data_IF_092984508082
#
_entry.id   IF_092984508082
#
_cell.length_a   1.000
_cell.length_b   1.000
_cell.length_c   1.000
_cell.angle_alpha   90.00
_cell.angle_beta   90.00
_cell.angle_gamma   90.00
#
_symmetry.space_group_name_H-M   'P 1'
#
loop_
_entity.id
_entity.type
_entity.pdbx_description
1 polymer ?
#
# COMPACT_ATOMS: atom_id res chain seq x y z
N UNK A 1 -14.88 -10.49 39.19
CA UNK A 1 -14.03 -9.96 38.52
C UNK A 1 -13.11 -11.53 38.55
N UNK A 2 -13.13 -12.06 37.15
CA UNK A 2 -13.14 -13.68 37.27
C UNK A 2 -11.56 -13.32 36.31
N UNK A 3 -10.31 -13.71 37.19
CA UNK A 3 -8.88 -13.79 36.71
C UNK A 3 -9.24 -14.76 35.55
N UNK A 4 -8.73 -14.00 33.88
CA UNK A 4 -8.39 -15.27 32.74
C UNK A 4 -7.02 -15.64 32.99
N UNK A 5 -7.39 -17.45 33.20
CA UNK A 5 -6.16 -17.78 33.36
C UNK A 5 -4.99 -17.65 32.38
N UNK A 6 -3.37 -17.31 32.52
CA UNK A 6 -2.73 -17.56 31.75
C UNK A 6 -2.60 -18.12 30.15
N UNK A 7 -3.35 -19.92 30.81
CA UNK A 7 -2.84 -20.79 29.95
C UNK A 7 -4.06 -20.36 28.80
N UNK A 8 -4.95 -19.45 28.93
CA UNK A 8 -6.19 -19.40 27.85
C UNK A 8 -5.54 -18.58 26.46
N UNK A 9 -4.41 -17.28 27.59
CA UNK A 9 -4.01 -16.59 26.62
C UNK A 9 -2.79 -17.28 25.19
N UNK A 10 -1.99 -18.41 26.09
CA UNK A 10 -1.56 -18.77 24.95
C UNK A 10 -1.48 -20.05 24.31
N UNK A 11 -2.83 -20.03 23.87
CA UNK A 11 -3.47 -20.95 23.29
C UNK A 11 -3.56 -20.00 21.88
N UNK A 12 -3.89 -19.07 21.90
CA UNK A 12 -4.56 -18.44 20.73
C UNK A 12 -3.38 -18.14 20.04
N UNK A 13 -2.23 -17.52 20.74
CA UNK A 13 -1.04 -16.58 20.23
C UNK A 13 -0.24 -17.97 18.83
N UNK A 14 0.35 -17.81 17.62
CA UNK A 14 1.11 -18.19 17.02
C UNK A 14 2.62 -18.83 17.96
N UNK A 15 2.86 -19.69 17.66
CA UNK A 15 3.67 -20.61 18.41
C UNK A 15 4.78 -20.39 17.31
N UNK A 16 4.85 -20.41 16.50
CA UNK A 16 5.86 -20.37 15.13
C UNK A 16 4.96 -18.74 13.75
N UNK A 17 5.98 -18.51 13.66
CA UNK A 17 5.13 -17.40 12.32
C UNK A 17 5.78 -17.99 11.24
N UNK A 18 4.55 -18.37 10.34
CA UNK A 18 4.52 -18.57 8.98
C UNK A 18 5.29 -17.52 8.00
N UNK A 19 6.79 -17.84 7.86
CA UNK A 19 7.35 -16.67 7.00
C UNK A 19 7.23 -16.54 5.60
N UNK A 20 6.49 -17.31 4.87
CA UNK A 20 5.73 -17.25 3.81
C UNK A 20 4.71 -16.06 3.62
N UNK A 21 4.37 -16.72 4.63
CA UNK A 21 2.78 -15.50 4.84
C UNK A 21 3.23 -14.46 5.37
N UNK A 22 4.18 -13.90 6.02
CA UNK A 22 5.74 -12.84 5.99
C UNK A 22 6.03 -12.30 4.64
N UNK A 23 6.62 -12.75 4.65
CA UNK A 23 7.26 -12.44 2.78
C UNK A 23 5.91 -11.53 2.17
N UNK A 24 5.22 -12.63 1.76
CA UNK A 24 3.77 -12.06 0.78
C UNK A 24 2.78 -10.92 1.31
N UNK A 25 3.00 -10.90 2.38
CA UNK A 25 2.84 -9.33 3.30
C UNK A 25 3.51 -8.21 2.99
N UNK A 26 5.07 -8.21 3.05
CA UNK A 26 6.00 -7.53 3.03
C UNK A 26 6.18 -7.38 1.31
N UNK A 27 6.36 -8.35 0.60
CA UNK A 27 5.80 -8.20 -1.06
C UNK A 27 4.12 -6.95 -1.71
N UNK A 28 3.14 -7.37 -0.52
CA UNK A 28 1.98 -6.64 -0.75
C UNK A 28 2.49 -5.26 -0.78
N UNK A 29 3.20 -4.75 0.35
CA UNK A 29 3.50 -3.06 1.05
C UNK A 29 4.56 -3.05 0.21
N UNK A 30 5.59 -3.51 -0.33
CA UNK A 30 6.44 -3.10 -1.52
C UNK A 30 5.44 -2.79 -2.86
N UNK A 31 4.63 -3.83 -3.41
CA UNK A 31 4.14 -3.14 -4.44
C UNK A 31 3.59 -2.16 -4.65
N UNK A 32 2.71 -1.95 -3.16
CA UNK A 32 1.59 -0.85 -2.74
C UNK A 32 2.65 0.52 -2.88
N UNK A 33 3.70 0.27 -2.14
CA UNK A 33 4.77 1.55 -2.68
C UNK A 33 5.35 1.84 -4.04
N UNK A 34 5.89 0.98 -4.73
CA UNK A 34 5.57 1.38 -6.36
C UNK A 34 4.74 2.57 -6.25
N UNK A 35 3.85 2.41 -6.77
CA UNK A 35 2.89 3.10 -7.18
C UNK A 35 2.62 4.76 -6.57
N UNK A 36 3.39 4.56 -5.27
CA UNK A 36 4.07 5.97 -5.01
C UNK A 36 5.08 6.56 -5.65
N UNK A 37 6.31 5.86 -5.79
CA UNK A 37 7.39 6.22 -6.89
C UNK A 37 7.34 6.24 -8.17
N UNK A 38 6.16 5.86 -8.70
CA UNK A 38 6.16 5.60 -10.34
C UNK A 38 5.78 6.84 -10.61
N UNK A 39 4.81 7.61 -9.88
CA UNK A 39 4.46 8.93 -9.98
C UNK A 39 5.37 10.07 -10.16
N UNK A 40 6.07 10.09 -9.61
CA UNK A 40 7.49 10.51 -9.44
C UNK A 40 8.20 10.71 -11.12
N UNK A 41 8.38 9.62 -11.33
CA UNK A 41 9.02 9.15 -12.37
C UNK A 41 8.17 10.12 -13.69
N UNK A 42 6.74 9.64 -13.81
CA UNK A 42 6.02 9.75 -15.02
C UNK A 42 6.10 11.26 -15.05
N UNK A 43 6.60 12.03 -13.59
CA UNK A 43 6.42 13.37 -14.08
C UNK A 43 6.84 14.47 -15.31
N UNK A 44 7.65 14.23 -16.37
CA UNK A 44 7.92 15.18 -17.35
C UNK A 44 7.73 14.44 -18.23
N UNK A 45 7.27 13.46 -18.90
CA UNK A 45 6.51 12.74 -19.67
C UNK A 45 5.35 13.08 -19.50
N UNK A 46 4.15 13.13 -18.51
CA UNK A 46 2.71 13.78 -18.13
C UNK A 46 2.69 15.41 -18.32
N UNK A 47 4.19 16.48 -18.12
CA UNK A 47 4.30 17.56 -18.40
C UNK A 47 3.94 17.32 -20.03
N UNK A 48 4.91 17.17 -21.30
CA UNK A 48 5.28 16.75 -22.03
C UNK A 48 3.34 16.59 -22.94
N UNK A 49 2.95 15.91 -22.23
CA UNK A 49 1.70 15.01 -22.95
C UNK A 49 0.53 16.36 -22.98
N UNK A 50 0.23 16.62 -21.46
CA UNK A 50 -0.97 17.32 -21.18
C UNK A 50 -0.52 18.56 -21.58
N UNK A 51 0.78 19.37 -21.40
CA UNK A 51 1.18 20.97 -21.40
C UNK A 51 0.20 21.48 -20.08
N UNK A 52 0.11 20.88 -18.99
CA UNK A 52 -0.37 21.21 -17.55
C UNK A 52 0.86 22.35 -16.94
N UNK A 53 0.16 23.31 -16.25
CA UNK A 53 1.53 23.81 -15.33
C UNK A 53 2.06 22.82 -14.09
N UNK A 54 2.99 22.94 -13.63
CA UNK A 54 3.55 21.99 -12.26
C UNK A 54 2.84 22.29 -11.46
N UNK A 55 2.22 23.16 -10.75
CA UNK A 55 0.93 23.55 -9.67
C UNK A 55 0.21 21.57 -10.13
N UNK A 56 -0.56 21.65 -11.36
CA UNK A 56 -1.65 20.74 -11.63
C UNK A 56 -1.02 19.97 -11.54
N UNK A 57 0.33 19.25 -12.28
CA UNK A 57 1.30 18.31 -11.92
C UNK A 57 1.36 17.79 -10.94
N UNK A 58 1.63 18.43 -9.58
CA UNK A 58 1.67 18.25 -8.27
C UNK A 58 0.46 17.24 -7.70
N UNK A 59 -0.63 17.43 -7.96
CA UNK A 59 -2.04 16.69 -7.71
C UNK A 59 -1.56 15.12 -8.12
N UNK A 60 -1.09 14.87 -9.55
CA UNK A 60 -0.13 13.58 -9.55
C UNK A 60 0.08 13.07 -7.98
N UNK A 61 0.86 13.25 -7.82
CA UNK A 61 1.90 13.14 -6.49
C UNK A 61 0.76 12.83 -5.24
N UNK A 62 0.52 14.49 -4.87
CA UNK A 62 0.04 14.66 -3.61
C UNK A 62 -1.49 14.01 -3.45
N UNK A 63 -2.51 13.25 -4.66
CA UNK A 63 -3.37 13.06 -4.36
C UNK A 63 -3.43 11.87 -3.18
N UNK A 64 -2.61 11.10 -4.05
CA UNK A 64 -2.18 9.72 -3.22
C UNK A 64 -1.96 9.79 -1.82
N UNK A 65 -1.24 10.44 -0.96
CA UNK A 65 -1.25 11.11 0.52
C UNK A 65 -1.96 11.11 1.30
N UNK A 66 -2.86 12.34 0.15
CA UNK A 66 -4.21 12.81 0.46
C UNK A 66 -5.63 11.95 1.17
N UNK A 67 -5.29 11.41 0.17
CA UNK A 67 -6.42 10.21 0.79
C UNK A 67 -5.94 9.57 1.64
N UNK A 68 -4.64 9.20 2.20
CA UNK A 68 -4.05 8.42 3.63
C UNK A 68 -4.84 9.16 4.89
N UNK A 69 -4.75 10.67 4.80
CA UNK A 69 -5.33 11.49 5.97
C UNK A 69 -6.26 11.47 6.67
N UNK A 70 -7.32 11.21 5.40
CA UNK A 70 -8.68 10.73 5.73
C UNK A 70 -8.98 9.21 5.93
N UNK A 71 -8.74 8.73 4.97
CA UNK A 71 -9.24 6.97 4.56
C UNK A 71 -8.44 5.92 5.91
N UNK A 72 -7.42 6.10 6.31
CA UNK A 72 -7.16 5.87 7.46
C UNK A 72 -7.72 4.94 8.15
N UNK A 73 -9.00 6.01 9.00
CA UNK A 73 -9.82 5.99 10.47
C UNK A 73 -10.61 4.51 9.59
N UNK A 74 -11.53 4.94 8.49
CA UNK A 74 -12.44 4.32 7.35
C UNK A 74 -11.74 3.16 7.15
N UNK A 75 -10.74 2.96 6.71
CA UNK A 75 -9.73 1.63 6.46
C UNK A 75 -9.94 0.44 7.74
N UNK A 76 -9.78 1.48 8.69
CA UNK A 76 -9.26 0.78 10.14
C UNK A 76 -10.63 0.26 10.42
N UNK A 77 -12.09 0.75 10.41
CA UNK A 77 -12.70 0.25 10.60
C UNK A 77 -13.88 -1.06 9.30
N UNK A 78 -12.94 -0.99 8.85
CA UNK A 78 -13.60 -2.23 7.02
C UNK A 78 -12.62 -3.43 7.99
N UNK A 79 -11.46 -3.05 8.34
CA UNK A 79 -10.36 -3.99 8.51
C UNK A 79 -11.30 -5.28 9.49
N UNK A 80 -11.57 -4.39 10.52
CA UNK A 80 -12.68 -4.99 11.64
C UNK A 80 -13.81 -5.54 11.48
N UNK A 81 -14.35 -5.42 10.84
CA UNK A 81 -15.98 -5.90 9.98
C UNK A 81 -16.01 -7.00 8.97
N UNK A 82 -14.64 -6.83 8.09
CA UNK A 82 -14.86 -7.23 6.60
C UNK A 82 -13.19 -8.77 6.87
N UNK A 83 -12.55 -8.38 8.04
CA UNK A 83 -11.54 -9.06 8.10
C UNK A 83 -10.23 -8.19 7.52
N UNK A 84 -8.89 -8.78 7.79
CA UNK A 84 -7.74 -8.03 7.45
C UNK A 84 -7.34 -8.95 6.35
N UNK A 85 -7.16 -10.23 5.79
CA UNK A 85 -6.64 -10.59 4.67
C UNK A 85 -7.81 -10.39 3.78
N UNK A 86 -9.22 -10.43 3.82
CA UNK A 86 -9.64 -9.84 2.65
C UNK A 86 -9.61 -8.30 2.06
N UNK A 87 -9.47 -7.70 3.35
CA UNK A 87 -9.45 -6.49 3.08
C UNK A 87 -8.14 -5.59 2.18
N UNK A 88 -7.06 -6.40 2.53
CA UNK A 88 -5.51 -6.71 2.28
C UNK A 88 -5.46 -6.85 0.61
N UNK A 89 -6.09 -8.05 -0.19
CA UNK A 89 -6.22 -8.89 -1.43
C UNK A 89 -7.15 -7.19 -2.18
N UNK A 90 -8.46 -6.84 -1.24
CA UNK A 90 -8.98 -6.13 -2.06
C UNK A 90 -8.43 -4.42 -1.64
N UNK A 91 -7.60 -3.91 -1.19
CA UNK A 91 -6.62 -3.01 -1.36
C UNK A 91 -5.57 -2.89 -2.44
N UNK A 92 -5.01 -4.30 -3.06
CA UNK A 92 -4.34 -4.59 -4.35
C UNK A 92 -5.08 -4.43 -5.47
N UNK A 93 -6.51 -5.51 -5.25
CA UNK A 93 -6.77 -4.86 -6.37
C UNK A 93 -7.38 -3.61 -6.65
N UNK A 94 -8.06 -2.87 -6.10
CA UNK A 94 -8.07 -1.29 -5.89
C UNK A 94 -6.99 -0.57 -6.61
N UNK A 95 -5.47 -0.97 -5.98
CA UNK A 95 -4.68 -0.51 -6.57
C UNK A 95 -4.21 -0.85 -8.19
N UNK A 96 -3.80 -2.23 -8.66
CA UNK A 96 -4.23 -2.57 -9.76
C UNK A 96 -5.22 -2.47 -11.14
N UNK A 97 -6.12 -2.06 -10.24
CA UNK A 97 -7.16 -1.66 -11.08
C UNK A 97 -7.73 -0.18 -11.75
N UNK A 98 -6.96 0.53 -10.34
CA UNK A 98 -6.90 1.83 -10.69
C UNK A 98 -5.73 2.45 -11.56
N UNK A 99 -4.84 1.83 -11.27
CA UNK A 99 -3.37 1.56 -11.96
C UNK A 99 -3.51 1.62 -13.83
N UNK A 100 -4.28 0.36 -13.89
CA UNK A 100 -4.37 -0.42 -15.44
C UNK A 100 -5.13 0.65 -15.82
N UNK A 101 -6.12 1.23 -15.28
CA UNK A 101 -7.30 2.27 -16.24
C UNK A 101 -6.93 3.78 -15.97
N UNK A 102 -5.87 4.21 -15.26
CA UNK A 102 -5.10 5.50 -15.32
C UNK A 102 -3.84 5.36 -16.41
N UNK A 103 -3.43 3.98 -16.82
CA UNK A 103 -2.87 3.99 -17.85
C UNK A 103 -3.56 4.00 -19.26
N UNK A 104 -4.63 3.84 -19.19
CA UNK A 104 -5.68 3.97 -20.75
C UNK A 104 -6.08 5.29 -20.87
N UNK A 105 -5.93 6.13 -19.86
CA UNK A 105 -6.95 7.27 -19.76
C UNK A 105 -6.00 8.40 -20.38
N UNK A 106 -6.65 9.25 -21.55
CA UNK A 106 -6.02 10.01 -22.09
C UNK A 106 -5.93 11.28 -21.50
N UNK A 107 -6.80 12.12 -20.86
CA UNK A 107 -7.40 12.84 -20.27
C UNK A 107 -6.47 13.17 -18.60
N UNK A 108 -6.33 14.29 -18.09
CA UNK A 108 -5.28 14.54 -17.18
C UNK A 108 -6.30 14.17 -15.86
N UNK A 109 -8.21 15.23 -16.16
CA UNK A 109 -9.01 14.73 -14.75
C UNK A 109 -9.13 13.51 -14.43
N UNK A 110 -9.64 12.37 -15.39
CA UNK A 110 -9.26 11.07 -15.75
C UNK A 110 -8.24 10.34 -14.46
N UNK A 111 -6.66 10.77 -14.99
CA UNK A 111 -5.61 10.62 -14.40
C UNK A 111 -5.78 10.43 -13.20
N UNK A 112 -6.07 11.92 -12.84
CA UNK A 112 -6.43 12.58 -11.62
C UNK A 112 -7.45 11.37 -10.59
N UNK A 113 -8.38 11.61 -10.67
CA UNK A 113 -9.24 10.54 -10.45
C UNK A 113 -9.28 9.25 -10.15
N UNK A 114 -8.16 8.66 -11.25
CA UNK A 114 -7.23 7.32 -11.22
C UNK A 114 -5.94 7.21 -9.75
N UNK A 115 -5.52 7.95 -9.73
CA UNK A 115 -4.67 8.67 -8.41
C UNK A 115 -5.41 8.31 -6.91
N UNK A 116 -6.25 9.10 -6.91
CA UNK A 116 -7.10 9.31 -6.00
C UNK A 116 -8.02 7.43 -5.76
N UNK A 117 -8.49 6.73 -6.34
CA UNK A 117 -9.15 5.30 -6.30
C UNK A 117 -7.04 4.47 -5.87
N UNK A 118 -6.21 4.83 -6.58
CA UNK A 118 -5.19 4.18 -6.21
C UNK A 118 -4.38 4.34 -4.68
N UNK A 119 -4.86 5.77 -4.14
CA UNK A 119 -4.42 6.49 -3.05
C UNK A 119 -5.37 5.45 -2.03
N UNK A 120 -6.78 5.37 -2.11
CA UNK A 120 -7.68 4.58 -1.64
C UNK A 120 -7.22 3.04 -1.40
N UNK A 121 -6.72 2.50 -2.26
CA UNK A 121 -6.08 0.82 -2.52
C UNK A 121 -5.55 1.16 -1.69
N UNK A 122 -3.82 1.95 -1.68
CA UNK A 122 -3.06 1.63 -0.55
C UNK A 122 -3.24 2.33 0.65
N UNK A 123 -3.97 2.96 0.97
CA UNK A 123 -4.26 3.30 2.38
C UNK A 123 -4.94 1.85 2.90
N UNK A 124 -5.89 1.29 2.48
CA UNK A 124 -5.78 -0.27 2.71
C UNK A 124 -5.32 -0.90 3.14
N UNK A 125 -4.16 -1.02 2.16
CA UNK A 125 -3.16 -1.93 2.18
C UNK A 125 -2.30 -1.91 3.56
N UNK A 126 -1.89 -0.55 4.01
CA UNK A 126 -0.90 -0.14 4.45
C UNK A 126 -1.65 -0.46 5.87
N UNK A 127 -3.19 -0.37 6.25
CA UNK A 127 -3.92 -0.48 7.04
C UNK A 127 -3.94 -2.23 7.78
N UNK A 128 -4.27 -2.68 6.52
CA UNK A 128 -4.78 -4.32 6.57
C UNK A 128 -3.55 -5.18 6.97
N UNK A 129 -2.06 -4.91 6.38
CA UNK A 129 -1.37 -5.45 6.69
C UNK A 129 -0.25 -5.49 8.30
N UNK A 130 -0.04 -4.59 8.87
CA UNK A 130 -0.20 -4.42 10.02
C UNK A 130 -1.16 -5.28 10.97
N UNK A 131 -2.07 -5.36 11.11
CA UNK A 131 -3.34 -6.31 11.07
C UNK A 131 -2.50 -7.40 11.10
N UNK A 132 -2.87 -8.39 9.48
CA UNK A 132 -2.36 -9.56 9.31
C UNK A 132 -0.93 -10.39 9.74
N UNK A 133 -0.05 -9.15 9.87
CA UNK A 133 1.14 -9.31 10.59
C UNK A 133 1.23 -9.59 12.14
N UNK A 134 0.15 -8.98 12.88
CA UNK A 134 0.24 -8.51 14.29
C UNK A 134 -0.77 -10.19 14.60
N UNK A 135 -2.00 -10.38 14.06
CA UNK A 135 -2.48 -11.93 13.71
C UNK A 135 -1.73 -13.12 13.94
N UNK A 136 -0.84 -13.06 12.68
CA UNK A 136 -0.13 -14.41 12.23
C UNK A 136 1.39 -14.63 13.08
N UNK A 137 1.79 -13.16 13.62
CA UNK A 137 3.40 -13.34 13.90
C UNK A 137 3.60 -13.83 15.38
N UNK A 138 4.46 -14.91 15.67
CA UNK A 138 5.07 -15.27 17.26
C UNK A 138 4.95 -13.66 17.83
N UNK A 139 4.33 -14.18 19.27
CA UNK A 139 5.06 -12.61 20.15
C UNK A 139 6.20 -12.13 20.01
N UNK A 140 7.18 -12.87 20.01
CA UNK A 140 8.89 -13.29 20.46
C UNK A 140 9.57 -12.52 18.82
N UNK A 141 8.89 -12.77 17.85
CA UNK A 141 9.42 -12.40 16.59
C UNK A 141 8.87 -10.96 16.05
N UNK A 142 7.85 -10.19 16.72
CA UNK A 142 7.20 -9.27 16.17
C UNK A 142 8.07 -7.78 15.92
N UNK A 143 8.94 -7.69 16.95
CA UNK A 143 9.91 -6.57 16.35
C UNK A 143 10.76 -6.29 15.76
N UNK A 144 10.95 -8.12 15.21
CA UNK A 144 11.74 -8.02 14.26
C UNK A 144 10.63 -7.89 12.59
N UNK A 145 10.05 -8.62 12.71
CA UNK A 145 8.76 -8.65 11.47
C UNK A 145 8.57 -7.05 11.07
N UNK A 146 7.90 -6.66 12.21
CA UNK A 146 7.71 -5.15 12.11
C UNK A 146 8.56 -3.70 11.78
N UNK A 147 9.78 -4.04 12.14
CA UNK A 147 11.16 -3.72 11.93
C UNK A 147 11.13 -3.93 10.43
N UNK A 148 11.19 -5.16 9.77
CA UNK A 148 11.36 -5.61 8.62
C UNK A 148 9.99 -4.70 7.81
N UNK A 149 8.79 -5.25 8.31
CA UNK A 149 7.64 -4.42 7.79
C UNK A 149 7.71 -3.10 7.67
N UNK A 150 8.50 -1.65 8.25
CA UNK A 150 8.66 -0.32 8.09
C UNK A 150 9.47 0.16 6.74
N UNK A 151 10.30 -0.99 6.60
CA UNK A 151 11.31 -0.66 5.39
C UNK A 151 10.18 -0.88 3.80
N UNK A 152 9.00 -1.30 3.70
CA UNK A 152 8.35 -1.64 2.80
C UNK A 152 8.21 -0.01 1.74
N UNK A 153 7.94 1.11 2.30
CA UNK A 153 7.89 2.42 1.61
C UNK A 153 8.96 2.58 1.08
N UNK A 154 10.50 2.97 1.52
CA UNK A 154 11.19 3.24 0.92
C UNK A 154 12.01 2.10 0.08
N UNK A 155 11.59 1.11 0.30
CA UNK A 155 12.26 0.19 -0.78
C UNK A 155 11.31 -0.02 -1.69
N UNK A 156 10.07 0.32 -2.05
CA UNK A 156 8.74 0.14 -3.04
C UNK A 156 9.31 1.44 -3.53
N UNK A 157 9.80 2.79 -3.13
CA UNK A 157 10.35 4.12 -3.68
C UNK A 157 11.23 3.82 -4.37
N UNK A 158 12.72 3.54 -3.89
CA UNK A 158 13.42 3.09 -4.39
C UNK A 158 13.89 2.13 -5.36
N UNK A 159 13.34 1.12 -5.56
CA UNK A 159 12.96 0.37 -6.42
C UNK A 159 12.06 0.95 -8.00
N UNK A 160 11.31 1.97 -7.41
CA UNK A 160 10.53 2.50 -8.69
C UNK A 160 11.71 3.68 -8.99
N UNK A 161 12.41 4.21 -8.25
CA UNK A 161 13.11 5.44 -8.93
C UNK A 161 14.54 4.77 -9.69
N UNK A 162 15.05 3.41 -8.98
CA UNK A 162 16.05 2.67 -9.93
C UNK A 162 16.05 2.28 -11.07
N UNK A 163 14.55 1.80 -11.18
CA UNK A 163 14.20 0.85 -12.36
C UNK A 163 12.85 1.38 -13.24
N UNK A 164 12.59 2.71 -13.18
CA UNK A 164 11.57 3.15 -13.50
C UNK A 164 12.17 3.85 -14.85
N UNK A 165 13.36 4.62 -15.04
CA UNK A 165 13.49 5.02 -16.12
C UNK A 165 14.09 4.38 -17.11
N UNK A 166 14.64 3.04 -16.79
CA UNK A 166 15.01 2.29 -17.61
C UNK A 166 13.46 1.34 -18.67
N UNK A 167 12.70 1.30 -17.51
CA UNK A 167 11.30 0.94 -18.19
C UNK A 167 10.65 1.81 -19.17
N UNK A 168 11.05 3.22 -18.74
CA UNK A 168 10.26 4.19 -19.59
C UNK A 168 10.63 4.80 -20.60
N UNK A 169 12.52 4.39 -20.59
CA UNK A 169 13.00 4.44 -22.32
C UNK A 169 12.82 3.63 -23.25
N UNK A 170 11.13 2.46 -22.98
CA UNK A 170 11.08 1.24 -24.09
C UNK A 170 9.78 2.16 -24.60
N UNK A 171 9.28 2.81 -24.64
CA UNK A 171 8.25 3.76 -24.90
C UNK A 171 8.30 4.75 -25.99
#
# INVERSE_FOLDING_TARGET
MTAIKPDAIDRVLPAATPWLAVINVLFAGIAAALHVGKATIALPALEAEFGRSLEALSWVISAFPFVGVFGGIAAGLLVRRWGDRRLLALGLLIISAASFTGAALHDFSGLIVSRFVEGLGFVIVVVASPAVLNRIVAPAQRSLVFGIWSTFMPAGIAISLFFGPHLAGWQ
#
